data_IF_003059211130
#
_entry.id   IF_003059211130
#
_cell.length_a   1.000
_cell.length_b   1.000
_cell.length_c   1.000
_cell.angle_alpha   90.00
_cell.angle_beta   90.00
_cell.angle_gamma   90.00
#
_symmetry.space_group_name_H-M   'P 1'
#
loop_
_entity.id
_entity.type
_entity.pdbx_description
1 polymer ?
#
# COMPACT_ATOMS: atom_id res chain seq x y z
N UNK A 1 11.04 -5.87 -2.89
CA UNK A 1 9.98 -5.00 -2.50
C UNK A 1 9.09 -4.83 -3.64
N UNK A 2 8.01 -5.55 -2.70
CA UNK A 2 6.57 -5.53 -3.19
C UNK A 2 5.72 -4.90 -3.97
N UNK A 3 5.20 -4.29 -3.21
CA UNK A 3 4.62 -2.99 -3.55
C UNK A 3 5.20 -1.51 -3.05
N UNK A 4 4.43 -0.51 -3.51
CA UNK A 4 4.63 0.89 -2.76
C UNK A 4 3.40 1.49 -2.53
N UNK A 5 3.07 2.18 -1.49
CA UNK A 5 1.88 2.88 -1.17
C UNK A 5 2.47 4.13 -0.32
N UNK A 6 1.93 5.17 -0.52
CA UNK A 6 1.77 6.45 0.06
C UNK A 6 2.11 6.53 1.47
N UNK A 7 3.27 6.83 1.50
CA UNK A 7 4.21 7.14 2.71
C UNK A 7 4.85 8.54 3.33
N UNK A 8 4.58 9.37 2.55
CA UNK A 8 4.85 10.67 3.26
C UNK A 8 3.92 11.96 2.75
N UNK A 9 3.88 13.13 3.72
CA UNK A 9 2.72 13.49 4.03
C UNK A 9 1.68 13.06 4.44
N UNK A 10 1.38 12.11 5.22
CA UNK A 10 0.36 11.15 5.63
C UNK A 10 0.17 11.46 6.62
N UNK A 11 -1.79 12.06 7.16
CA UNK A 11 -2.59 12.63 7.70
C UNK A 11 -2.59 11.21 8.70
N UNK A 12 -2.35 11.29 10.04
CA UNK A 12 -3.08 9.83 10.76
C UNK A 12 -3.48 10.35 12.18
N UNK A 13 -3.76 10.05 12.85
CA UNK A 13 -4.02 9.83 14.66
C UNK A 13 -2.70 9.41 15.35
N UNK A 14 -2.52 9.55 15.70
CA UNK A 14 -0.86 9.89 17.29
C UNK A 14 -1.81 9.12 18.56
N UNK A 15 -0.96 8.81 19.29
CA UNK A 15 -1.18 7.98 20.68
C UNK A 15 -2.08 8.42 21.18
N UNK A 16 -2.75 9.78 21.88
CA UNK A 16 -3.23 10.72 22.18
C UNK A 16 -4.05 11.31 21.66
N UNK A 17 -4.78 10.30 20.34
CA UNK A 17 -6.39 10.69 19.70
C UNK A 17 -6.05 12.00 18.65
N UNK A 18 -4.84 12.52 18.50
CA UNK A 18 -4.67 14.13 18.44
C UNK A 18 -4.27 13.55 16.61
N UNK A 19 -4.63 14.56 15.87
CA UNK A 19 -4.40 14.42 14.40
C UNK A 19 -3.02 14.88 14.03
N UNK A 20 -2.07 14.75 13.22
CA UNK A 20 -1.04 14.26 12.81
C UNK A 20 -0.73 14.29 11.28
N UNK A 21 -0.14 16.27 10.36
CA UNK A 21 -0.49 15.75 9.29
C UNK A 21 0.63 15.90 8.20
N UNK A 22 1.95 15.22 9.36
CA UNK A 22 3.23 15.58 8.47
C UNK A 22 3.94 13.89 8.40
N UNK A 23 3.07 12.85 8.84
CA UNK A 23 4.05 12.32 9.12
C UNK A 23 4.78 11.39 7.73
N UNK A 24 5.98 10.55 8.00
CA UNK A 24 6.98 10.18 6.70
C UNK A 24 7.40 9.17 7.22
N UNK A 25 7.42 7.94 6.23
CA UNK A 25 8.21 6.92 6.60
C UNK A 25 7.48 5.71 6.07
N UNK A 26 8.26 4.37 5.60
CA UNK A 26 7.34 3.12 5.14
C UNK A 26 6.83 2.37 5.92
N UNK A 27 6.40 2.86 7.33
CA UNK A 27 5.51 2.76 8.77
C UNK A 27 4.48 2.99 8.23
N UNK A 28 3.91 4.05 7.53
CA UNK A 28 2.86 4.94 7.23
C UNK A 28 2.27 4.53 5.49
N UNK A 29 2.93 3.74 5.10
CA UNK A 29 2.75 2.85 3.89
C UNK A 29 2.48 1.60 4.33
N UNK A 30 2.99 0.44 5.38
CA UNK A 30 2.63 -0.50 5.82
C UNK A 30 0.85 -0.58 5.72
N UNK A 31 0.45 0.18 7.16
CA UNK A 31 -1.09 0.62 7.13
C UNK A 31 -1.85 0.68 6.23
N UNK A 32 -1.04 1.23 5.01
CA UNK A 32 -2.29 1.47 3.79
C UNK A 32 -2.47 0.32 3.51
N UNK A 33 -1.37 -0.33 2.90
CA UNK A 33 -1.10 -2.13 2.48
C UNK A 33 -1.83 -3.10 3.75
N UNK A 34 -1.70 -3.20 4.32
CA UNK A 34 -2.57 -3.84 5.64
C UNK A 34 -4.10 -3.05 5.41
N UNK A 35 -4.54 -2.53 5.51
CA UNK A 35 -6.02 -1.77 5.24
C UNK A 35 -6.55 -2.09 3.76
N UNK A 36 -5.90 -2.74 2.90
CA UNK A 36 -5.95 -3.03 1.59
C UNK A 36 -6.62 -4.65 1.51
N UNK A 37 -5.31 -5.57 2.64
CA UNK A 37 -5.53 -6.82 2.69
C UNK A 37 -6.40 -6.76 3.37
N UNK A 38 -6.79 -6.05 4.44
CA UNK A 38 -8.51 -6.15 4.78
C UNK A 38 -9.47 -6.37 3.99
N UNK A 39 -8.98 -5.74 3.37
CA UNK A 39 -10.42 -5.12 2.17
C UNK A 39 -10.59 -6.44 1.05
N UNK A 40 -9.96 -6.76 0.90
CA UNK A 40 -9.55 -8.29 0.08
C UNK A 40 -10.33 -9.13 0.87
N UNK A 41 -9.50 -9.52 2.04
CA UNK A 41 -9.66 -10.41 3.20
C UNK A 41 -11.27 -10.45 2.92
N UNK A 42 -12.48 -8.92 3.30
CA UNK A 42 -13.61 -9.05 3.53
C UNK A 42 -14.67 -9.26 2.37
N UNK A 43 -13.84 -9.48 1.25
CA UNK A 43 -14.53 -9.86 0.17
C UNK A 43 -14.13 -11.33 -0.14
N UNK A 44 -13.16 -11.75 0.29
CA UNK A 44 -12.51 -13.10 0.41
C UNK A 44 -12.13 -13.91 1.16
N UNK A 45 -13.03 -14.27 2.35
CA UNK A 45 -13.55 -14.48 4.00
C UNK A 45 -12.02 -15.55 3.76
N UNK A 46 -11.83 -17.18 3.20
CA UNK A 46 -11.39 -17.83 2.77
C UNK A 46 -9.74 -17.95 2.05
N UNK A 47 -10.02 -16.93 1.34
CA UNK A 47 -8.66 -16.79 0.74
C UNK A 47 -7.16 -16.93 1.47
N UNK A 48 -6.19 -17.80 1.11
CA UNK A 48 -4.97 -17.68 2.23
C UNK A 48 -4.40 -16.74 1.89
N UNK A 49 -3.39 -16.41 2.76
CA UNK A 49 -2.63 -15.32 2.73
C UNK A 49 -2.04 -14.84 1.39
N UNK A 50 -1.64 -16.37 0.96
CA UNK A 50 -0.63 -16.28 -1.08
C UNK A 50 -1.45 -15.33 -1.80
N UNK A 51 -3.07 -15.90 -1.77
CA UNK A 51 -3.92 -15.45 -2.77
C UNK A 51 -4.69 -14.19 -2.06
N UNK A 52 -4.40 -13.38 -0.92
CA UNK A 52 -4.53 -12.41 -0.62
C UNK A 52 -3.54 -10.93 -1.16
N UNK A 53 -2.10 -11.85 -1.08
CA UNK A 53 -1.16 -11.01 -1.77
C UNK A 53 -0.97 -11.46 -3.05
N UNK A 54 -1.71 -12.37 -3.78
CA UNK A 54 -1.56 -12.17 -5.39
C UNK A 54 -3.27 -11.34 -5.76
N UNK A 55 -3.90 -10.77 -5.37
CA UNK A 55 -4.79 -10.08 -5.79
C UNK A 55 -4.31 -8.92 -5.20
N UNK A 56 -3.79 -8.12 -3.92
CA UNK A 56 -3.54 -6.95 -3.71
C UNK A 56 -2.17 -6.42 -4.84
N UNK A 57 -1.24 -7.85 -5.49
CA UNK A 57 0.06 -7.35 -6.54
C UNK A 57 -0.66 -7.10 -7.61
N UNK A 58 -2.07 -7.98 -8.25
CA UNK A 58 -2.30 -8.19 -9.67
C UNK A 58 -3.29 -6.68 -10.01
N UNK A 59 -3.85 -6.25 -8.79
CA UNK A 59 -4.69 -4.88 -8.57
C UNK A 59 -3.41 -3.77 -8.42
N UNK A 60 -2.50 -4.12 -8.58
CA UNK A 60 -1.10 -2.56 -8.07
C UNK A 60 -1.71 -2.06 -9.33
N UNK A 61 -1.50 -0.52 -9.18
CA UNK A 61 -1.46 0.52 -10.50
C UNK A 61 0.11 0.33 -11.18
N UNK A 62 0.35 0.37 -12.24
CA UNK A 62 1.79 0.60 -13.05
C UNK A 62 2.21 2.39 -13.40
N UNK A 63 1.25 2.43 -13.62
CA UNK A 63 1.44 4.18 -14.29
C UNK A 63 1.80 4.82 -13.10
N UNK A 64 1.87 4.67 -12.20
CA UNK A 64 1.54 5.88 -10.66
C UNK A 64 2.70 6.61 -10.35
N UNK A 65 3.83 5.87 -10.25
CA UNK A 65 5.39 5.74 -9.95
C UNK A 65 6.33 6.43 -10.75
N UNK A 66 6.38 7.47 -10.92
CA UNK A 66 7.64 7.92 -11.46
C UNK A 66 9.32 7.45 -10.88
N UNK A 67 10.11 6.57 -11.14
CA UNK A 67 11.57 6.16 -10.45
C UNK A 67 12.44 7.18 -11.05
N UNK A 68 13.09 7.30 -10.57
CA UNK A 68 14.78 7.83 -10.99
C UNK A 68 15.37 6.77 -11.43
N UNK A 69 16.37 6.40 -12.15
CA UNK A 69 17.10 5.80 -12.85
C UNK A 69 17.68 4.60 -11.83
N UNK A 70 18.45 5.14 -10.79
CA UNK A 70 19.13 4.37 -10.11
C UNK A 70 18.43 3.59 -8.86
N UNK A 71 16.97 4.07 -8.81
CA UNK A 71 15.98 3.61 -8.16
C UNK A 71 15.08 2.44 -8.48
N UNK A 72 14.88 1.47 -10.06
CA UNK A 72 14.81 1.22 -10.74
C UNK A 72 14.68 -0.23 -10.91
N UNK A 73 16.13 -0.34 -10.28
CA UNK A 73 16.23 -2.01 -10.71
C UNK A 73 16.11 -2.52 -8.77
N UNK A 74 16.05 -1.50 -7.81
CA UNK A 74 15.45 -1.70 -6.52
C UNK A 74 14.10 -1.93 -6.35
N UNK A 75 13.30 -0.97 -6.89
CA UNK A 75 12.06 -0.71 -6.32
C UNK A 75 11.39 -1.19 -7.60
N UNK A 76 9.55 -2.15 -7.42
CA UNK A 76 8.63 -2.34 -8.03
C UNK A 76 8.19 -1.07 -8.58
N UNK A 77 7.45 -1.36 -9.76
CA UNK A 77 6.30 -0.28 -10.28
C UNK A 77 5.20 -0.13 -9.44
N UNK A 78 5.29 -1.52 -9.02
CA UNK A 78 3.39 -1.87 -8.60
C UNK A 78 3.09 -0.77 -7.31
N UNK A 79 2.24 -0.05 -7.26
CA UNK A 79 1.70 1.02 -6.52
C UNK A 79 0.35 0.74 -6.35
N UNK A 80 -0.20 0.61 -4.82
CA UNK A 80 -1.00 0.32 -4.23
C UNK A 80 -2.74 1.05 -4.76
N UNK A 81 -3.09 0.72 -5.81
CA UNK A 81 -4.90 1.05 -6.12
C UNK A 81 -5.60 0.52 -5.62
N UNK A 82 -6.70 0.77 -4.73
CA UNK A 82 -7.64 0.74 -5.25
C UNK A 82 -8.93 1.30 -5.51
N UNK A 83 -8.91 1.52 -6.61
CA UNK A 83 -9.66 2.49 -7.85
C UNK A 83 -10.44 1.11 -8.74
N UNK A 84 -10.07 0.17 -8.72
CA UNK A 84 -10.34 -1.34 -9.75
C UNK A 84 -11.43 -1.70 -8.74
N UNK A 85 -10.76 -2.76 -7.79
CA UNK A 85 -10.87 -3.89 -6.92
C UNK A 85 -9.79 -3.36 -5.75
N UNK A 86 -10.50 -4.11 -4.55
CA UNK A 86 -9.91 -3.76 -3.19
C UNK A 86 -8.73 -3.42 -2.76
#
# INVERSE_FOLDING_TARGET
>A
MDILAPASLVKAIDAYGQPCDNNRGTSFAAPLVAGAAALWRQKLPEASPLELQNKLLENAGLERVNLPEPDRERLTRRFLDLSREP
#
